data_IF_398615213335
#
_entry.id   IF_398615213335
#
_cell.length_a   1.000
_cell.length_b   1.000
_cell.length_c   1.000
_cell.angle_alpha   90.00
_cell.angle_beta   90.00
_cell.angle_gamma   90.00
#
_symmetry.space_group_name_H-M   'P 1'
#
loop_
_entity.id
_entity.type
_entity.pdbx_description
1 polymer ?
#
# COMPACT_ATOMS: atom_id res chain seq x y z
N UNK A 1 -27.60 -2.10 -2.06
CA UNK A 1 -26.12 -1.84 -1.97
C UNK A 1 -25.69 -2.37 -2.87
N UNK A 2 -24.82 -1.51 -3.76
CA UNK A 2 -23.85 -1.93 -4.22
C UNK A 2 -22.64 -2.24 -3.52
N UNK A 3 -22.25 -3.20 -3.03
CA UNK A 3 -20.68 -3.25 -2.27
C UNK A 3 -19.69 -3.00 -3.47
N UNK A 4 -19.38 -1.79 -3.59
CA UNK A 4 -18.17 -1.36 -4.34
C UNK A 4 -17.35 -2.13 -3.83
N UNK A 5 -16.70 -3.18 -4.92
CA UNK A 5 -15.75 -4.45 -4.82
C UNK A 5 -14.55 -3.12 -5.14
N UNK A 6 -13.29 -2.60 -4.29
CA UNK A 6 -12.63 -1.90 -4.00
C UNK A 6 -11.51 -3.05 -4.48
N UNK A 7 -11.03 -2.44 -5.93
CA UNK A 7 -9.59 -2.99 -6.78
C UNK A 7 -8.55 -3.95 -5.39
N UNK A 8 -7.96 -4.68 -5.72
CA UNK A 8 -7.21 -4.96 -4.72
C UNK A 8 -5.81 -3.83 -4.71
N UNK A 9 -5.87 -3.43 -6.16
CA UNK A 9 -4.68 -2.09 -6.54
C UNK A 9 -5.00 -0.67 -5.37
N UNK A 10 -6.68 -0.73 -5.54
CA UNK A 10 -6.91 0.62 -4.93
C UNK A 10 -6.64 0.87 -3.06
N UNK A 11 -7.01 -0.61 -2.84
CA UNK A 11 -6.70 -0.75 -1.61
C UNK A 11 -4.92 -0.97 -1.05
N UNK A 12 -4.71 -1.44 -1.82
CA UNK A 12 -2.77 -1.21 -1.76
C UNK A 12 -2.63 0.25 -1.66
N UNK A 13 -3.21 0.83 -2.87
CA UNK A 13 -2.83 2.36 -2.59
C UNK A 13 -3.31 2.92 -1.57
N UNK A 14 -4.71 3.18 -1.04
CA UNK A 14 -5.06 3.36 0.16
C UNK A 14 -4.60 3.17 1.24
N UNK A 15 -3.79 2.04 1.84
CA UNK A 15 -2.66 1.26 2.71
C UNK A 15 -1.40 2.18 2.30
N UNK A 16 -0.92 2.15 1.61
CA UNK A 16 0.25 3.36 1.56
C UNK A 16 0.18 4.67 1.65
N UNK A 17 -0.89 5.01 0.88
CA UNK A 17 -1.23 6.62 1.15
C UNK A 17 -1.61 7.12 2.48
N UNK A 18 -2.07 6.04 3.33
CA UNK A 18 -2.16 6.36 4.78
C UNK A 18 -1.12 6.36 5.80
N UNK A 19 -0.77 5.23 4.87
CA UNK A 19 1.07 5.00 5.93
C UNK A 19 1.93 5.98 5.49
N UNK A 20 2.13 6.59 4.08
CA UNK A 20 2.79 7.52 4.03
C UNK A 20 2.29 8.85 4.91
N UNK A 21 1.19 9.36 4.62
CA UNK A 21 0.59 10.17 5.31
C UNK A 21 1.02 10.21 7.36
N UNK A 22 0.88 9.11 7.76
CA UNK A 22 1.27 8.90 8.96
C UNK A 22 2.59 9.05 9.60
N UNK A 23 3.76 8.41 8.41
CA UNK A 23 4.90 8.58 8.90
C UNK A 23 5.46 9.54 8.82
N UNK A 24 4.79 10.46 7.90
CA UNK A 24 5.40 12.10 7.27
C UNK A 24 4.84 12.94 8.65
N UNK A 25 3.51 12.88 9.26
CA UNK A 25 2.97 13.05 10.32
C UNK A 25 4.40 13.29 11.95
N UNK A 26 4.56 11.74 11.48
CA UNK A 26 5.47 11.50 12.88
C UNK A 26 6.86 12.50 12.44
N UNK A 27 7.21 12.43 11.05
CA UNK A 27 8.53 12.96 11.09
C UNK A 27 8.25 14.48 11.41
N UNK A 28 7.30 15.07 10.84
CA UNK A 28 7.17 16.50 10.95
C UNK A 28 6.72 17.02 12.58
N UNK A 29 5.87 15.81 13.47
CA UNK A 29 5.78 16.31 15.23
C UNK A 29 7.42 15.98 15.77
N UNK A 30 8.05 15.00 15.11
CA UNK A 30 8.99 14.56 16.39
C UNK A 30 10.36 15.26 15.90
N UNK A 31 10.56 15.99 14.80
CA UNK A 31 11.40 17.49 14.29
C UNK A 31 13.13 16.84 14.80
N UNK A 32 13.34 15.27 14.61
CA UNK A 32 14.79 15.05 15.98
C UNK A 32 14.69 13.46 15.02
N UNK A 33 16.12 12.97 15.08
CA UNK A 33 16.82 11.72 14.50
C UNK A 33 15.45 10.46 14.83
N UNK A 34 15.35 10.83 15.94
CA UNK A 34 13.88 9.66 16.29
C UNK A 34 12.88 9.52 15.55
N UNK A 35 12.22 10.87 15.43
CA UNK A 35 11.41 10.99 14.29
C UNK A 35 11.64 10.73 12.84
N UNK A 36 12.90 10.83 12.44
CA UNK A 36 12.92 10.12 11.06
C UNK A 36 13.42 8.32 11.56
N UNK A 37 13.83 7.87 12.64
CA UNK A 37 13.59 6.57 12.39
C UNK A 37 12.15 6.12 12.90
N UNK A 38 11.03 6.72 13.27
CA UNK A 38 9.97 6.01 13.56
C UNK A 38 9.08 6.61 12.18
N UNK A 39 9.61 7.82 11.55
CA UNK A 39 8.64 7.78 10.55
C UNK A 39 8.94 6.19 9.54
N UNK A 40 10.43 6.05 9.22
CA UNK A 40 10.55 5.25 8.66
C UNK A 40 10.59 3.68 8.68
N UNK A 41 10.33 3.63 10.06
CA UNK A 41 9.91 2.11 10.68
C UNK A 41 8.32 2.32 10.68
N UNK A 42 7.36 3.08 10.32
CA UNK A 42 6.47 3.70 9.95
C UNK A 42 5.80 3.09 8.36
N UNK A 43 6.64 4.10 7.74
CA UNK A 43 6.73 3.43 6.27
C UNK A 43 7.08 2.21 5.66
N UNK A 44 7.93 1.65 6.34
CA UNK A 44 8.45 0.24 6.04
C UNK A 44 7.17 -0.84 6.29
N UNK A 45 6.73 -0.39 7.50
CA UNK A 45 4.89 -1.34 8.30
C UNK A 45 4.36 -1.15 7.40
N UNK A 46 4.20 -0.29 7.14
CA UNK A 46 3.12 0.22 5.75
C UNK A 46 2.85 -0.33 4.85
N UNK A 47 4.69 -0.89 4.11
CA UNK A 47 4.77 -1.18 3.03
C UNK A 47 4.66 -2.84 2.71
N UNK A 48 5.01 -3.59 4.32
CA UNK A 48 5.18 -4.61 4.37
C UNK A 48 3.57 -4.95 4.59
N UNK A 49 2.53 -4.09 5.41
CA UNK A 49 1.60 -4.54 5.82
C UNK A 49 0.41 -4.12 4.49
N UNK A 50 1.07 -3.49 3.25
CA UNK A 50 0.34 -3.63 1.87
C UNK A 50 0.75 -4.61 0.98
N UNK A 51 1.75 -5.23 1.29
CA UNK A 51 2.25 -6.15 0.35
C UNK A 51 1.06 -7.67 1.24
N UNK A 52 1.29 -7.51 2.41
CA UNK A 52 0.56 -8.66 3.41
C UNK A 52 -1.05 -8.80 3.03
N UNK A 53 -1.57 -7.45 3.09
CA UNK A 53 -3.05 -7.35 3.00
C UNK A 53 -3.49 -7.64 1.19
N UNK A 54 -2.28 -7.12 0.45
CA UNK A 54 -2.42 -7.49 -1.25
C UNK A 54 -2.42 -9.16 -1.13
N UNK A 55 -1.30 -9.67 -0.69
CA UNK A 55 -1.67 -11.38 -0.90
C UNK A 55 -2.81 -12.37 0.04
N UNK A 56 -3.13 -11.54 1.12
CA UNK A 56 -4.82 -11.86 1.70
C UNK A 56 -5.85 -11.69 0.86
N UNK A 57 -5.70 -10.89 0.70
CA UNK A 57 -6.66 -9.98 -0.39
C UNK A 57 -7.00 -10.02 -2.29
N UNK A 58 -5.72 -10.54 -2.10
CA UNK A 58 -5.90 -10.78 -4.07
C UNK A 58 -6.48 -11.81 -4.22
N UNK A 59 -7.67 -12.16 -5.00
CA UNK A 59 -8.25 -13.20 -5.53
C UNK A 59 -7.42 -13.62 -6.32
N UNK A 60 -7.03 -14.91 -7.33
CA UNK A 60 -6.01 -15.45 -8.08
C UNK A 60 -6.57 -15.45 -9.36
N UNK A 61 -7.89 -14.71 -9.86
CA UNK A 61 -8.14 -13.93 -10.82
C UNK A 61 -7.77 -11.92 -11.08
N UNK A 62 -7.63 -11.42 -9.94
CA UNK A 62 -6.89 -9.92 -9.75
C UNK A 62 -5.23 -10.53 -10.08
N UNK A 63 -4.75 -11.08 -9.30
CA UNK A 63 -3.38 -11.51 -10.06
C UNK A 63 -3.46 -11.99 -11.76
N UNK A 64 -4.02 -12.96 -12.20
CA UNK A 64 -4.08 -12.93 -13.62
C UNK A 64 -4.70 -11.83 -14.30
N UNK A 65 -5.54 -10.84 -13.52
CA UNK A 65 -5.77 -9.47 -14.29
C UNK A 65 -4.57 -8.47 -14.63
N UNK A 66 -4.11 -8.50 -13.07
CA UNK A 66 -2.57 -7.60 -13.54
C UNK A 66 -1.46 -8.25 -14.26
N UNK A 67 -1.67 -9.62 -14.67
CA UNK A 67 -0.38 -10.16 -15.00
C UNK A 67 -1.00 -9.49 -16.70
N UNK A 68 -1.93 -10.01 -16.98
CA UNK A 68 -2.91 -9.88 -17.96
C UNK A 68 -2.23 -8.40 -18.63
N UNK A 69 -2.88 -7.68 -18.06
CA UNK A 69 -1.91 -5.96 -18.16
C UNK A 69 -0.87 -5.27 -18.60
N UNK A 70 0.48 -6.26 -17.56
CA UNK A 70 1.71 -6.35 -18.28
C UNK A 70 1.62 -6.41 -19.55
N UNK A 71 1.38 -7.72 -19.87
CA UNK A 71 1.55 -8.62 -21.28
C UNK A 71 0.97 -7.94 -22.17
N UNK A 72 -0.06 -7.05 -22.14
CA UNK A 72 -1.13 -6.35 -23.00
C UNK A 72 -0.12 -5.01 -23.17
N UNK A 73 0.92 -4.62 -22.35
CA UNK A 73 1.59 -3.35 -22.23
C UNK A 73 2.95 -3.67 -23.06
N UNK A 74 3.32 -4.78 -22.77
CA UNK A 74 4.66 -4.71 -23.91
C UNK A 74 4.89 -5.78 -25.03
N UNK A 75 3.55 -6.04 -25.67
CA UNK A 75 3.37 -6.47 -26.89
C UNK A 75 3.11 -4.74 -27.61
#
# INVERSE_FOLDING_TARGET
MAKRRLSAASLRFLVQLAFLIGGFGIFVVLGSWPGVMAGAAVCIGGLWLGKSLFRRRATPEEVRADLRFRRDTED
#
